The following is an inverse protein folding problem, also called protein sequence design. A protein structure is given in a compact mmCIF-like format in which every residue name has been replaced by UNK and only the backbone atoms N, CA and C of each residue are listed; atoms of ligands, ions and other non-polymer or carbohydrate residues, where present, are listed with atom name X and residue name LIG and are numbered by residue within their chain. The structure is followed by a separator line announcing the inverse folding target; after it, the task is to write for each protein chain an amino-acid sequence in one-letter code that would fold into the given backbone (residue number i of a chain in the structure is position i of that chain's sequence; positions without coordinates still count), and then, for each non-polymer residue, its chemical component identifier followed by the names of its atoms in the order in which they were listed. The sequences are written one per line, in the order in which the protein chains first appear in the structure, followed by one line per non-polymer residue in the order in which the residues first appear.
data_IF_193192556330
#
_entry.id   IF_193192556330
#
_cell.length_a   1.000
_cell.length_b   1.000
_cell.length_c   1.000
_cell.angle_alpha   90.00
_cell.angle_beta   90.00
_cell.angle_gamma   90.00
#
_symmetry.space_group_name_H-M   'P 1'
#
loop_
_entity.id
_entity.type
_entity.pdbx_description
1 polymer ?
#
# COMPACT_ATOMS: atom_id res chain seq x y z
N UNK A 1 -18.24 7.69 9.30
CA UNK A 1 -17.28 8.56 9.53
C UNK A 1 -16.27 8.47 8.50
N UNK A 2 -15.31 9.93 8.24
CA UNK A 2 -14.19 9.41 7.00
C UNK A 2 -12.96 9.54 7.64
N UNK A 3 -12.43 8.87 7.15
CA UNK A 3 -10.71 8.55 7.51
C UNK A 3 -10.21 9.10 5.92
N UNK A 4 -8.91 10.31 5.89
CA UNK A 4 -8.02 10.18 5.37
C UNK A 4 -6.80 9.31 5.37
N UNK A 5 -6.71 8.03 4.48
CA UNK A 5 -5.76 6.96 4.70
C UNK A 5 -4.63 7.61 3.86
N UNK A 6 -4.41 8.94 2.93
CA UNK A 6 -3.03 9.00 2.36
C UNK A 6 -2.37 9.94 3.76
N UNK A 7 -1.22 9.59 2.88
CA UNK A 7 0.09 9.98 3.83
C UNK A 7 -0.03 11.40 3.45
N UNK A 8 0.33 12.44 3.95
CA UNK A 8 0.27 14.08 4.01
C UNK A 8 2.09 14.35 3.72
N UNK A 9 2.11 14.08 2.14
CA UNK A 9 3.26 14.75 1.77
C UNK A 9 3.39 16.64 1.93
N UNK A 10 5.00 16.79 2.63
CA UNK A 10 4.99 18.38 2.76
C UNK A 10 5.97 18.55 1.99
N UNK A 11 5.71 20.04 1.42
CA UNK A 11 6.73 20.58 0.33
C UNK A 11 7.96 20.22 0.54
N UNK A 12 8.59 20.53 1.69
CA UNK A 12 9.83 20.23 2.43
C UNK A 12 10.60 19.24 2.30
N UNK A 13 9.88 18.00 2.19
CA UNK A 13 9.68 16.67 2.09
C UNK A 13 10.01 16.24 0.44
N UNK A 14 9.32 16.75 -0.34
CA UNK A 14 9.25 16.92 -1.71
C UNK A 14 10.86 17.88 -2.60
N UNK A 15 11.06 18.56 -1.54
CA UNK A 15 12.53 19.19 -2.21
C UNK A 15 13.39 18.47 -1.73
N UNK A 16 13.72 17.69 -0.16
CA UNK A 16 14.37 17.08 -0.08
C UNK A 16 14.87 16.05 -0.78
N UNK A 17 13.47 15.21 -1.07
CA UNK A 17 13.72 14.33 -2.07
C UNK A 17 14.15 14.62 -3.43
N UNK A 18 13.79 15.74 -4.20
CA UNK A 18 14.32 16.25 -5.35
C UNK A 18 15.34 16.68 -5.88
N UNK A 19 16.28 17.09 -4.19
CA UNK A 19 17.48 17.50 -4.19
C UNK A 19 18.48 16.33 -4.21
N UNK A 20 17.81 15.21 -3.18
CA UNK A 20 18.64 13.40 -3.49
C UNK A 20 18.26 13.21 -4.94
N UNK A 21 17.35 13.11 -5.64
CA UNK A 21 16.97 12.93 -7.18
C UNK A 21 18.00 13.23 -8.23
N UNK A 22 18.17 14.86 -8.15
CA UNK A 22 19.32 15.27 -9.21
C UNK A 22 20.75 15.37 -8.83
N UNK A 23 20.76 14.49 -7.50
CA UNK A 23 22.52 14.55 -7.50
C UNK A 23 22.48 13.18 -7.55
N UNK A 24 21.47 12.34 -8.16
CA UNK A 24 21.49 10.77 -8.84
C UNK A 24 21.41 10.81 -10.04
N UNK A 25 20.78 11.96 -10.97
CA UNK A 25 20.02 11.76 -12.13
C UNK A 25 18.55 11.19 -12.22
N UNK A 26 18.43 12.16 -13.55
CA UNK A 26 16.57 11.92 -13.59
C UNK A 26 16.02 10.76 -13.66
N UNK A 27 15.59 10.25 -12.68
CA UNK A 27 14.58 9.05 -13.12
C UNK A 27 12.90 9.62 -12.79
N UNK A 28 12.63 10.14 -14.06
CA UNK A 28 10.78 10.72 -13.45
C UNK A 28 9.89 9.92 -12.91
N UNK A 29 10.47 8.21 -12.99
CA UNK A 29 9.43 7.70 -12.57
C UNK A 29 9.10 7.66 -10.95
N UNK A 30 9.96 8.09 -10.30
CA UNK A 30 10.28 8.07 -8.96
C UNK A 30 9.36 8.90 -8.49
N UNK A 31 8.56 10.08 -9.36
CA UNK A 31 7.70 10.95 -9.18
C UNK A 31 6.12 9.95 -8.87
N UNK A 32 6.42 9.18 -9.46
CA UNK A 32 4.91 8.07 -9.16
C UNK A 32 4.68 7.83 -7.69
N UNK A 33 5.75 7.04 -7.31
CA UNK A 33 6.12 6.62 -5.84
C UNK A 33 6.24 7.61 -4.66
N UNK A 34 5.51 8.67 -4.84
CA UNK A 34 5.87 9.45 -3.54
C UNK A 34 4.85 9.60 -2.60
N UNK A 35 4.81 9.47 -1.58
CA UNK A 35 3.59 9.29 -0.83
C UNK A 35 2.84 8.13 -0.66
N UNK A 36 1.83 8.31 -0.40
CA UNK A 36 0.71 7.07 -0.54
C UNK A 36 0.36 6.95 -2.37
N UNK A 37 0.77 5.63 -2.73
CA UNK A 37 0.77 5.63 -4.28
C UNK A 37 0.21 3.98 -4.51
N UNK A 38 -0.25 4.06 -5.40
CA UNK A 38 -0.77 2.78 -6.67
C UNK A 38 0.39 2.55 -7.36
N UNK A 39 0.78 1.02 -7.12
CA UNK A 39 1.12 0.70 -8.07
C UNK A 39 0.97 -0.28 -9.47
N UNK A 40 0.96 0.95 -10.20
CA UNK A 40 0.48 0.59 -11.20
C UNK A 40 1.11 -0.59 -12.31
N UNK A 41 2.34 -0.37 -12.35
CA UNK A 41 3.25 -1.28 -13.24
C UNK A 41 2.99 -0.93 -14.62
N UNK A 42 3.05 -1.82 -15.59
CA UNK A 42 2.77 -2.02 -16.56
C UNK A 42 0.98 -2.31 -17.31
N UNK A 43 0.81 -1.31 -16.42
CA UNK A 43 -0.98 -1.43 -16.33
C UNK A 43 -1.48 -0.35 -16.72
N UNK A 44 -2.73 -0.36 -16.40
CA UNK A 44 -3.41 0.97 -16.32
C UNK A 44 -4.72 0.49 -14.84
N UNK A 45 -4.78 1.73 -14.38
CA UNK A 45 -5.92 1.68 -13.24
C UNK A 45 -7.37 0.83 -13.09
N UNK A 46 -8.17 -0.13 -12.75
CA UNK A 46 -9.25 -0.48 -13.12
C UNK A 46 -10.05 0.60 -12.60
N UNK A 47 -10.60 1.40 -13.64
CA UNK A 47 -11.65 2.25 -13.14
C UNK A 47 -13.09 1.81 -11.72
N UNK A 48 -13.35 0.82 -12.36
CA UNK A 48 -14.42 0.17 -11.37
C UNK A 48 -14.30 -0.18 -10.31
N UNK A 49 -13.15 -0.84 -9.80
CA UNK A 49 -12.41 -0.63 -8.61
C UNK A 49 -11.54 1.14 -7.71
N UNK A 50 -12.66 1.82 -8.14
CA UNK A 50 -12.52 3.58 -7.24
C UNK A 50 -13.02 3.02 -5.93
N UNK A 51 -14.30 2.43 -6.08
CA UNK A 51 -15.04 1.90 -4.94
C UNK A 51 -15.10 0.23 -4.19
N UNK A 52 -14.44 -0.08 -2.89
CA UNK A 52 -14.08 -1.00 -2.89
C UNK A 52 -14.55 -1.60 -1.50
N UNK A 53 -15.14 -3.06 -0.84
CA UNK A 53 -15.37 -3.06 0.40
C UNK A 53 -13.59 -2.69 1.70
N UNK A 54 -13.22 -2.62 2.32
CA UNK A 54 -12.21 -2.64 3.13
C UNK A 54 -11.94 -3.65 4.09
N UNK A 55 -11.17 -4.63 4.06
CA UNK A 55 -10.88 -5.34 5.40
C UNK A 55 -9.68 -4.66 5.78
N UNK A 56 -9.34 -4.59 7.39
CA UNK A 56 -7.93 -4.44 7.94
C UNK A 56 -7.79 -5.13 8.69
N UNK A 57 -6.24 -5.57 8.66
CA UNK A 57 -5.58 -6.97 9.25
C UNK A 57 -4.52 -6.18 10.46
N UNK A 58 -4.45 -6.29 11.57
CA UNK A 58 -2.99 -5.97 12.22
C UNK A 58 -1.93 -6.90 12.61
N UNK A 59 -1.09 -6.34 11.72
CA UNK A 59 0.10 -7.15 11.44
C UNK A 59 1.11 -6.64 12.40
N UNK A 60 1.15 -5.36 13.18
CA UNK A 60 2.00 -4.59 13.99
C UNK A 60 2.53 -5.78 14.75
N UNK A 61 1.97 -6.44 15.51
CA UNK A 61 2.39 -7.61 16.82
C UNK A 61 3.10 -8.56 15.92
N UNK A 62 3.38 -9.08 14.78
CA UNK A 62 4.15 -10.09 14.24
C UNK A 62 5.76 -9.48 14.58
N UNK A 63 6.41 -10.68 15.21
CA UNK A 63 7.78 -10.35 15.50
C UNK A 63 9.11 -10.84 13.96
N UNK A 64 8.13 -11.84 13.46
CA UNK A 64 8.73 -12.57 12.32
C UNK A 64 8.54 -11.77 10.87
N UNK A 65 10.22 -11.67 10.33
CA UNK A 65 10.10 -11.08 8.85
C UNK A 65 8.94 -11.34 7.82
N UNK A 66 8.36 -11.99 8.04
CA UNK A 66 6.95 -12.59 7.11
C UNK A 66 5.73 -12.82 7.79
N UNK A 67 4.70 -11.91 7.25
CA UNK A 67 3.56 -12.36 7.83
C UNK A 67 3.04 -13.78 6.56
N UNK A 68 2.05 -14.58 7.28
CA UNK A 68 1.67 -15.52 6.59
C UNK A 68 0.63 -15.82 6.44
N UNK A 69 -0.24 -16.68 5.82
CA UNK A 69 -1.70 -17.05 5.83
C UNK A 69 -2.26 -17.45 6.93
N UNK A 70 -1.22 -18.28 7.94
CA UNK A 70 -1.88 -18.74 8.80
C UNK A 70 -1.48 -17.95 10.50
N UNK A 71 -1.45 -16.30 9.95
CA UNK A 71 -1.56 -15.09 11.27
C UNK A 71 -2.61 -14.93 11.06
N UNK A 72 -3.46 -15.27 10.35
CA UNK A 72 -4.65 -14.03 9.54
C UNK A 72 -5.99 -15.01 9.93
N UNK A 73 -6.98 -14.53 10.38
CA UNK A 73 -7.96 -14.73 9.88
C UNK A 73 -8.89 -14.30 8.60
N UNK A 74 -8.36 -14.74 7.56
CA UNK A 74 -9.16 -14.64 6.17
C UNK A 74 -10.45 -14.95 5.60
N UNK A 75 -11.13 -14.75 6.34
CA UNK A 75 -12.27 -15.87 5.91
C UNK A 75 -13.23 -15.00 5.92
N UNK A 76 -13.39 -13.95 5.93
CA UNK A 76 -14.23 -13.23 5.45
C UNK A 76 -13.72 -12.63 3.81
N UNK A 77 -12.77 -12.24 3.53
CA UNK A 77 -12.15 -12.12 2.39
C UNK A 77 -12.73 -12.27 1.02
N UNK A 78 -12.96 -11.48 0.39
CA UNK A 78 -13.98 -11.75 -1.11
C UNK A 78 -13.56 -11.18 -2.44
N UNK A 79 -13.76 -11.55 -3.35
CA UNK A 79 -13.72 -10.81 -4.53
C UNK A 79 -13.48 -9.16 -4.21
N UNK A 80 -12.31 -9.01 -5.21
CA UNK A 80 -12.85 -7.16 -5.08
C UNK A 80 -12.47 -6.39 -4.28
N UNK A 81 -12.39 -7.13 -2.90
CA UNK A 81 -12.13 -6.25 -1.48
C UNK A 81 -10.86 -5.85 -1.71
N UNK A 82 -10.61 -4.83 -0.72
CA UNK A 82 -9.15 -3.96 -0.17
C UNK A 82 -8.76 -4.60 0.94
N UNK A 83 -7.94 -4.95 0.88
CA UNK A 83 -6.95 -5.94 1.94
C UNK A 83 -5.88 -5.05 2.50
N UNK A 84 -6.09 -4.93 3.60
CA UNK A 84 -5.12 -3.64 4.12
C UNK A 84 -4.65 -3.98 5.86
N UNK A 85 -2.62 -3.88 5.49
CA UNK A 85 -2.38 -4.50 6.51
C UNK A 85 -1.62 -3.17 7.25
N UNK A 86 -2.25 -3.47 8.70
CA UNK A 86 -1.40 -2.45 9.42
C UNK A 86 -0.41 -2.73 10.00
N UNK A 87 0.93 -1.81 10.06
CA UNK A 87 2.06 -2.71 11.06
C UNK A 87 3.00 -1.85 12.16
N UNK A 88 2.34 -0.54 11.27
CA UNK A 88 2.27 0.53 12.19
C UNK A 88 3.89 1.18 11.95
N UNK A 89 4.74 1.44 10.68
CA UNK A 89 6.07 1.12 10.30
C UNK A 89 6.43 3.26 10.01
N UNK A 90 5.29 3.17 8.66
CA UNK A 90 5.07 4.45 8.64
C UNK A 90 4.84 5.66 9.89
N UNK A 91 3.98 5.09 11.16
CA UNK A 91 3.65 6.20 11.84
C UNK A 91 4.99 5.78 13.34
N UNK A 92 5.55 5.10 13.37
CA UNK A 92 6.57 4.89 13.85
C UNK A 92 7.82 5.54 13.41
N UNK A 93 8.30 5.27 12.11
CA UNK A 93 9.63 5.48 11.81
C UNK A 93 9.58 7.42 11.27
N UNK A 94 8.43 7.16 10.43
CA UNK A 94 8.40 8.83 9.62
C UNK A 94 8.75 8.80 8.17
N UNK A 95 8.02 8.72 7.57
CA UNK A 95 8.43 8.56 6.11
C UNK A 95 9.59 9.17 5.49
N UNK A 96 10.26 8.48 4.58
CA UNK A 96 11.47 8.99 3.67
C UNK A 96 12.76 8.85 5.05
N UNK A 97 12.17 8.32 5.90
CA UNK A 97 13.59 8.56 7.07
C UNK A 97 14.32 7.23 6.67
N UNK A 98 15.73 7.03 7.12
CA UNK A 98 16.68 5.71 6.76
C UNK A 98 15.93 4.84 7.18
N UNK A 99 15.22 4.89 8.91
CA UNK A 99 14.73 4.15 9.79
C UNK A 99 13.68 3.29 8.83
N UNK A 100 12.84 4.17 8.51
CA UNK A 100 11.68 3.66 7.68
C UNK A 100 12.19 2.99 6.39
N UNK A 101 13.29 3.09 5.90
CA UNK A 101 13.41 2.58 4.67
C UNK A 101 14.31 1.13 4.64
N UNK A 102 14.72 0.91 5.85
CA UNK A 102 15.67 -0.12 6.72
C UNK A 102 14.54 -1.05 7.64
N UNK A 103 13.07 -0.73 7.96
CA UNK A 103 12.46 -1.43 8.51
C UNK A 103 11.68 -1.89 7.51
N UNK A 104 11.05 -3.35 7.38
CA UNK A 104 9.62 -3.71 6.77
C UNK A 104 9.35 -4.77 7.29
N UNK A 105 7.93 -5.53 7.42
CA UNK A 105 7.50 -6.78 7.31
C UNK A 105 7.02 -6.40 6.56
N UNK A 106 7.34 -8.37 5.55
CA UNK A 106 6.92 -8.99 3.99
C UNK A 106 5.54 -9.58 4.14
N UNK A 107 4.69 -9.45 3.22
CA UNK A 107 3.86 -10.34 3.31
C UNK A 107 4.65 -11.82 2.68
N UNK A 108 4.29 -12.98 2.82
CA UNK A 108 4.79 -14.31 2.03
C UNK A 108 4.45 -14.57 1.15
N UNK A 109 5.24 -15.19 0.55
CA UNK A 109 4.41 -15.55 -1.23
C UNK A 109 3.15 -16.00 -1.28
N UNK A 110 3.05 -17.15 0.02
CA UNK A 110 1.84 -18.01 0.42
C UNK A 110 0.49 -16.49 0.47
N UNK A 111 0.73 -15.86 1.14
CA UNK A 111 -0.43 -15.02 1.44
C UNK A 111 -0.59 -13.75 0.19
N UNK A 112 0.71 -13.38 -0.13
CA UNK A 112 0.10 -13.31 -1.47
C UNK A 112 -0.50 -13.89 -2.61
N UNK A 113 -0.06 -15.00 -3.00
CA UNK A 113 -0.62 -15.94 -3.75
C UNK A 113 -2.09 -16.22 -3.35
N UNK A 114 -2.56 -16.26 -2.07
CA UNK A 114 -4.22 -16.16 -1.58
C UNK A 114 -5.07 -15.47 -2.11
N UNK A 115 -4.50 -13.92 -1.54
CA UNK A 115 -4.95 -12.90 -2.26
C UNK A 115 -5.09 -12.92 -3.44
N UNK A 116 -4.09 -12.69 -4.45
CA UNK A 116 -4.67 -13.22 -5.72
C UNK A 116 -5.73 -13.99 -6.06
N UNK A 117 -5.90 -15.79 -5.21
CA UNK A 117 -6.82 -16.72 -5.61
C UNK A 117 -7.69 -16.14 -5.36
N UNK A 118 -8.16 -15.21 -4.16
CA UNK A 118 -9.39 -14.51 -3.58
C UNK A 118 -10.01 -13.67 -5.32
N UNK A 119 -9.00 -12.91 -5.75
CA UNK A 119 -9.04 -12.16 -6.64
C UNK A 119 -9.70 -10.31 -5.68
N UNK A 120 -8.61 -10.20 -5.23
CA UNK A 120 -9.04 -8.95 -4.67
C UNK A 120 -8.66 -7.84 -5.49
N UNK A 121 -9.20 -6.72 -5.41
CA UNK A 121 -8.82 -5.51 -6.18
C UNK A 121 -7.49 -4.79 -5.47
N UNK A 122 -7.10 -4.80 -4.54
CA UNK A 122 -5.91 -3.94 -3.62
C UNK A 122 -5.44 -4.91 -2.61
N UNK A 123 -4.07 -4.98 -2.35
CA UNK A 123 -3.40 -4.92 -1.03
C UNK A 123 -2.68 -3.50 -0.57
N UNK A 124 -3.29 -2.86 0.53
CA UNK A 124 -2.45 -2.08 1.50
C UNK A 124 -1.39 -2.54 2.36
N UNK A 125 -1.04 -1.19 2.53
CA UNK A 125 0.22 -1.57 3.36
C UNK A 125 0.58 -0.11 4.10
N UNK A 126 1.10 0.01 5.33
CA UNK A 126 1.71 1.69 5.67
C UNK A 126 2.96 1.23 5.48
N UNK A 127 4.02 0.89 4.45
CA UNK A 127 5.23 0.38 4.31
C UNK A 127 5.57 0.89 2.90
N UNK A 128 6.80 1.29 3.03
CA UNK A 128 7.40 1.68 1.04
C UNK A 128 7.87 0.11 0.31
N UNK A 129 6.86 -0.93 0.90
CA UNK A 129 6.62 -2.03 0.03
C UNK A 129 6.15 -3.27 0.52
N UNK A 130 5.17 -3.96 -0.12
CA UNK A 130 4.74 -5.56 0.38
C UNK A 130 5.77 -6.40 0.58
N UNK A 131 6.53 -6.10 -0.03
CA UNK A 131 8.04 -7.05 0.26
C UNK A 131 9.23 -6.31 0.58
N UNK A 132 10.44 -7.29 1.00
CA UNK A 132 11.74 -6.12 1.11
C UNK A 132 12.09 -5.67 -0.06
N UNK A 133 13.63 -4.84 0.02
CA UNK A 133 13.89 -4.30 -1.81
C UNK A 133 14.07 -4.99 -2.80
N UNK A 134 14.63 -6.27 -2.66
CA UNK A 134 14.93 -7.50 -3.09
C UNK A 134 13.81 -7.74 -3.83
N UNK A 135 12.86 -8.28 -3.57
CA UNK A 135 11.80 -8.27 -3.84
C UNK A 135 10.43 -7.89 -4.42
N UNK A 136 10.81 -6.22 -4.09
CA UNK A 136 9.47 -5.37 -4.05
C UNK A 136 9.02 -5.36 -6.07
N UNK A 137 9.66 -4.96 -6.82
CA UNK A 137 9.71 -5.03 -8.14
C UNK A 137 8.79 -5.97 -8.73
N UNK A 138 9.29 -7.40 -8.52
CA UNK A 138 9.04 -8.80 -8.54
C UNK A 138 7.42 -8.71 -8.10
N UNK A 139 7.27 -8.29 -6.77
CA UNK A 139 6.03 -8.88 -6.33
C UNK A 139 4.51 -7.32 -6.60
N UNK A 140 5.31 -6.51 -6.91
CA UNK A 140 4.35 -5.64 -7.37
C UNK A 140 3.90 -5.79 -8.92
N UNK A 141 5.00 -6.28 -9.87
CA UNK A 141 4.02 -6.64 -11.14
C UNK A 141 3.81 -8.45 -11.09
N UNK A 142 4.07 -8.68 -10.41
CA UNK A 142 3.30 -10.37 -10.16
C UNK A 142 1.95 -10.18 -9.99
N UNK A 143 1.64 -9.06 -8.63
CA UNK A 143 0.17 -8.67 -8.52
C UNK A 143 -0.92 -8.04 -9.21
N UNK A 144 0.11 -7.18 -10.15
CA UNK A 144 -0.33 -6.68 -11.20
C UNK A 144 -0.86 -7.46 -13.02
N UNK A 145 0.38 -8.27 -12.60
CA UNK A 145 -0.45 -9.12 -14.09
C UNK A 145 -1.14 -10.25 -14.27
N UNK A 146 -1.96 -10.27 -12.64
CA UNK A 146 -3.39 -10.85 -12.42
C UNK A 146 -4.28 -10.30 -12.04
N UNK A 147 -4.00 -8.54 -11.95
CA UNK A 147 -5.11 -7.97 -12.03
C UNK A 147 -5.72 -7.70 -10.60
N UNK A 148 -4.54 -7.61 -9.36
CA UNK A 148 -4.49 -7.08 -7.99
C UNK A 148 -3.37 -6.48 -7.89
N UNK A 149 -3.42 -5.39 -7.15
CA UNK A 149 -2.35 -4.01 -7.14
C UNK A 149 -2.10 -3.80 -5.58
N UNK A 150 -1.06 -3.10 -5.35
CA UNK A 150 -0.44 -2.87 -4.33
C UNK A 150 -0.42 -1.36 -3.80
N UNK A 151 -0.98 -0.38 -2.95
CA UNK A 151 -0.97 0.86 -2.55
C UNK A 151 -0.03 0.56 -1.26
N UNK A 152 0.67 1.91 -1.36
CA UNK A 152 1.62 1.89 -0.52
C UNK A 152 1.70 3.03 0.93
N UNK A 153 2.44 2.86 1.65
CA UNK A 153 2.26 3.99 2.48
C UNK A 153 1.48 4.89 2.84
N UNK A 154 0.19 3.89 3.02
CA UNK A 154 -1.53 4.30 3.66
C UNK A 154 -1.03 4.87 5.26
N UNK A 155 -1.71 5.85 5.50
CA UNK A 155 -1.85 6.29 6.78
C UNK A 155 -2.77 6.12 7.42
N UNK A 156 -2.91 6.84 8.75
CA UNK A 156 -3.81 6.85 9.78
C UNK A 156 -4.54 5.07 9.97
N UNK A 157 -4.07 4.47 9.58
CA UNK A 157 -4.06 2.48 9.49
C UNK A 157 -4.38 2.42 11.00
N UNK A 158 -3.76 2.61 12.25
CA UNK A 158 -3.95 2.77 13.50
C UNK A 158 -5.26 3.15 13.89
N UNK A 159 -5.86 4.33 13.58
CA UNK A 159 -7.36 4.80 13.49
C UNK A 159 -8.31 3.55 12.79
N UNK A 160 -8.16 3.58 11.89
CA UNK A 160 -9.18 2.38 10.59
C UNK A 160 -9.23 1.29 11.30
N UNK A 161 -8.25 1.01 12.59
CA UNK A 161 -7.87 -0.21 12.95
C UNK A 161 -8.73 -0.17 14.46
N UNK A 162 -9.17 0.96 14.86
CA UNK A 162 -9.57 1.01 16.06
C UNK A 162 -11.14 1.04 15.69
N UNK A 163 -11.53 1.78 14.38
CA UNK A 163 -12.89 2.12 14.11
C UNK A 163 -13.07 0.84 13.25
N UNK A 164 -12.55 0.28 12.93
CA UNK A 164 -12.98 -0.53 11.75
C UNK A 164 -13.10 -1.91 11.39
N UNK A 165 -12.09 -2.51 12.91
CA UNK A 165 -11.71 -4.05 12.72
C UNK A 165 -12.89 -4.74 12.61
N UNK A 166 -13.86 -4.07 13.54
CA UNK A 166 -15.21 -5.29 13.05
C UNK A 166 -15.98 -4.97 12.25
N UNK A 167 -16.05 -4.23 11.65
CA UNK A 167 -17.04 -3.87 10.25
C UNK A 167 -16.44 -3.74 8.86
N UNK A 168 -17.29 -3.57 8.09
CA UNK A 168 -17.16 -3.46 6.74
C UNK A 168 -17.47 -2.04 6.50
N UNK A 169 -16.03 -1.64 5.83
CA UNK A 169 -16.13 -0.44 5.37
C UNK A 169 -15.89 0.00 4.09
N UNK A 170 -16.17 0.89 3.76
CA UNK A 170 -15.91 1.45 1.71
C UNK A 170 -14.65 2.27 1.82
N UNK A 171 -13.81 1.94 1.10
CA UNK A 171 -12.57 2.43 0.34
C UNK A 171 -12.81 3.10 -1.12
N UNK A 172 -12.30 4.64 -1.08
CA UNK A 172 -12.15 5.36 -1.98
C UNK A 172 -10.82 5.25 -2.43
N UNK A 173 -10.53 5.54 -3.62
CA UNK A 173 -9.21 4.95 -4.17
C UNK A 173 -8.76 5.82 -5.17
N UNK A 174 -8.08 6.75 -5.69
CA UNK A 174 -8.34 7.85 -6.66
C UNK A 174 -6.96 8.23 -6.81
N UNK A 175 -5.95 7.42 -7.59
CA UNK A 175 -4.76 7.58 -8.22
C UNK A 175 -4.81 8.63 -9.11
N UNK A 176 -3.71 9.24 -9.04
CA UNK A 176 -3.31 10.55 -10.25
C UNK A 176 -3.15 9.81 -11.51
N UNK A 177 -4.12 10.67 -12.57
CA UNK A 177 -4.17 10.21 -13.95
C UNK A 177 -3.27 10.06 -14.94
N UNK A 178 -1.80 9.57 -14.21
CA UNK A 178 -0.79 10.33 -14.93
C UNK A 178 -0.52 8.49 -16.08
N UNK A 179 0.13 8.41 -17.12
CA UNK A 179 0.55 7.77 -18.06
C UNK A 179 1.90 7.72 -18.49
N UNK A 180 2.39 6.29 -18.55
CA UNK A 180 3.36 5.70 -18.70
C UNK A 180 4.53 5.72 -17.18
N UNK A 181 4.27 5.90 -16.01
CA UNK A 181 4.46 5.58 -14.52
C UNK A 181 4.43 4.26 -14.39
N UNK A 182 5.14 3.49 -13.13
CA UNK A 182 4.97 2.29 -12.61
C UNK A 182 4.39 2.30 -11.36
N UNK A 183 3.84 3.90 -10.73
CA UNK A 183 3.16 3.96 -9.65
C UNK A 183 2.43 5.48 -10.06
N UNK A 184 1.64 5.73 -8.95
CA UNK A 184 0.51 6.73 -9.28
C UNK A 184 0.50 7.18 -7.74
N UNK A 185 0.53 8.47 -7.70
CA UNK A 185 0.34 8.83 -6.36
C UNK A 185 -0.93 8.92 -6.49
N UNK A 186 -1.62 8.66 -5.08
CA UNK A 186 -3.09 8.68 -5.10
C UNK A 186 -3.91 9.16 -3.81
N UNK A 187 -5.06 9.29 -3.88
CA UNK A 187 -5.96 9.86 -2.55
C UNK A 187 -6.62 8.55 -2.13
N UNK A 188 -6.48 7.95 -0.79
CA UNK A 188 -7.51 7.20 -0.52
C UNK A 188 -8.06 7.12 0.96
N UNK A 189 -9.40 6.87 1.04
CA UNK A 189 -10.35 7.55 1.76
C UNK A 189 -11.31 6.26 2.60
N UNK A 190 -11.50 6.01 3.70
CA UNK A 190 -12.15 5.05 4.68
C UNK A 190 -12.89 5.72 4.55
N UNK A 191 -14.37 4.89 4.62
CA UNK A 191 -15.63 5.23 5.03
C UNK A 191 -16.39 3.99 6.35
N UNK A 192 -16.05 4.73 7.35
CA UNK A 192 -16.50 3.20 8.01
C UNK A 192 -18.10 3.90 8.65
#
# INVERSE_FOLDING_TARGET
MKLDLSFKVEKKMLEALGLAAQAVGQNTEKAGHIGTHFDVMNKAFPIESIITKGKIFDISHITDIEVKVADLDLSEVQQKDFVIFHSGILKKHGYGTKEYFSTYIELSDELVDYLIGKQVSFIGVDMGGAKGPENHLRIDQYCADKGVFIIENLDNLDLLLEEGKDKSFIVYTFPVNMHGFTGLPCRVVAEI
#
